data_IF_803300090701
#
_entry.id   IF_803300090701
#
_cell.length_a   1.000
_cell.length_b   1.000
_cell.length_c   1.000
_cell.angle_alpha   90.00
_cell.angle_beta   90.00
_cell.angle_gamma   90.00
#
_symmetry.space_group_name_H-M   'P 1'
#
loop_
_entity.id
_entity.type
_entity.pdbx_description
1 polymer ?
#
# COMPACT_ATOMS: atom_id res chain seq x y z
N UNK A 1 12.51 -17.86 -0.57
CA UNK A 1 11.48 -16.99 -0.26
C UNK A 1 11.39 -16.76 1.45
N UNK A 2 10.13 -18.39 1.37
CA UNK A 2 10.10 -18.60 2.99
C UNK A 2 11.29 -18.01 4.29
N UNK A 3 12.27 -18.85 3.74
CA UNK A 3 13.68 -18.49 4.78
C UNK A 3 14.72 -16.61 4.91
N UNK A 4 13.96 -16.08 4.13
CA UNK A 4 14.31 -14.67 3.62
C UNK A 4 13.12 -13.81 4.47
N UNK A 5 12.06 -14.37 4.61
CA UNK A 5 11.19 -13.66 5.24
C UNK A 5 11.23 -13.88 6.42
N UNK A 6 11.79 -15.27 6.91
CA UNK A 6 11.59 -15.50 8.52
C UNK A 6 13.09 -14.82 9.00
N UNK A 7 14.21 -14.01 8.13
CA UNK A 7 15.52 -13.59 8.47
C UNK A 7 14.96 -12.02 8.70
N UNK A 8 13.81 -11.47 8.15
CA UNK A 8 12.98 -10.67 8.10
C UNK A 8 12.42 -9.70 9.34
N UNK A 9 11.52 -11.29 9.86
CA UNK A 9 11.08 -11.10 11.00
C UNK A 9 11.60 -11.06 11.98
N UNK A 10 13.05 -10.79 12.45
CA UNK A 10 13.88 -11.19 13.33
C UNK A 10 14.30 -9.84 13.86
N UNK A 11 14.38 -8.62 12.68
CA UNK A 11 15.37 -8.09 12.30
C UNK A 11 14.35 -6.74 12.53
N UNK A 12 13.00 -6.03 11.89
CA UNK A 12 13.13 -5.18 11.64
C UNK A 12 11.48 -4.80 12.87
N UNK A 13 10.76 -5.81 13.30
CA UNK A 13 9.90 -6.01 14.29
C UNK A 13 9.79 -4.94 15.48
N UNK A 14 10.53 -4.21 16.04
CA UNK A 14 11.06 -3.96 17.05
C UNK A 14 11.85 -2.73 17.14
N UNK A 15 12.97 -2.42 16.07
CA UNK A 15 13.93 -1.46 16.22
C UNK A 15 13.87 0.21 15.45
N UNK A 16 13.30 0.39 14.69
CA UNK A 16 12.94 1.71 14.34
C UNK A 16 11.46 1.98 14.31
N UNK A 17 11.72 3.31 14.80
CA UNK A 17 10.48 4.33 15.14
C UNK A 17 9.46 4.56 14.07
N UNK A 18 9.21 3.84 12.95
CA UNK A 18 8.16 4.00 12.21
C UNK A 18 7.27 3.08 12.48
N UNK A 19 5.86 3.19 12.29
CA UNK A 19 4.59 2.16 12.52
C UNK A 19 3.73 2.10 11.31
N UNK A 20 3.98 2.21 10.12
CA UNK A 20 3.25 1.49 9.09
C UNK A 20 3.81 -0.01 8.90
N UNK A 21 5.36 -0.71 8.60
CA UNK A 21 5.74 -1.42 8.06
C UNK A 21 5.26 -2.78 8.40
N UNK A 22 5.02 -2.98 10.17
CA UNK A 22 4.17 -4.38 10.43
C UNK A 22 3.00 -4.34 9.67
N UNK A 23 2.35 -3.66 9.79
CA UNK A 23 0.71 -3.27 8.64
C UNK A 23 1.64 -3.86 7.41
N UNK A 24 1.62 -3.49 6.78
CA UNK A 24 2.41 -4.17 5.16
C UNK A 24 2.97 -5.29 5.03
N UNK A 25 3.48 -5.82 5.98
CA UNK A 25 4.11 -6.97 6.44
C UNK A 25 2.97 -8.23 6.55
N UNK A 26 1.89 -7.75 7.34
CA UNK A 26 1.21 -8.42 7.88
C UNK A 26 0.04 -8.23 6.51
N UNK A 27 -0.37 -7.12 5.64
CA UNK A 27 -1.41 -7.52 4.63
C UNK A 27 -0.48 -8.42 3.32
N UNK A 28 0.36 -8.09 3.85
CA UNK A 28 1.30 -8.77 2.22
C UNK A 28 0.56 -10.58 2.39
N UNK A 29 1.19 -11.30 3.70
CA UNK A 29 0.99 -12.28 4.20
C UNK A 29 -0.45 -12.69 3.78
N UNK A 30 -1.40 -12.18 4.24
CA UNK A 30 -2.98 -12.12 4.45
C UNK A 30 -3.20 -12.28 2.90
N UNK A 31 -2.76 -11.76 1.90
CA UNK A 31 -2.93 -11.58 0.62
C UNK A 31 -2.54 -12.66 0.04
N UNK A 32 -1.14 -13.40 0.25
CA UNK A 32 -0.81 -14.72 -0.32
C UNK A 32 -1.13 -15.91 0.42
N UNK A 33 -2.07 -15.54 1.22
CA UNK A 33 -2.51 -16.80 2.43
C UNK A 33 -1.19 -17.53 3.14
N UNK A 34 -0.11 -16.99 3.49
CA UNK A 34 0.62 -17.20 4.14
C UNK A 34 0.98 -16.81 5.86
N UNK A 35 -0.13 -16.01 6.35
CA UNK A 35 -0.17 -15.30 7.35
C UNK A 35 -0.07 -16.25 8.71
N UNK A 36 -0.95 -17.46 9.00
CA UNK A 36 -0.70 -18.36 9.62
C UNK A 36 0.60 -19.02 9.48
N UNK A 37 0.75 -19.12 8.30
CA UNK A 37 2.19 -20.39 8.31
C UNK A 37 3.79 -19.45 8.96
N UNK A 38 3.58 -18.20 8.38
CA UNK A 38 4.78 -17.35 9.13
C UNK A 38 4.60 -16.64 10.57
N UNK A 39 3.64 -16.30 10.70
CA UNK A 39 3.31 -15.67 11.89
C UNK A 39 2.90 -16.67 12.96
N UNK A 40 3.07 -16.93 13.79
CA UNK A 40 3.35 -18.02 15.29
C UNK A 40 1.88 -17.19 16.03
N UNK A 41 1.30 -17.52 17.04
CA UNK A 41 0.37 -16.93 17.93
C UNK A 41 1.34 -15.71 18.46
N UNK A 42 2.68 -16.46 18.96
CA UNK A 42 3.63 -15.12 19.55
C UNK A 42 3.72 -13.99 18.80
N UNK A 43 4.08 -13.83 17.70
CA UNK A 43 4.41 -12.84 16.42
C UNK A 43 3.44 -11.92 16.71
N UNK A 44 2.15 -12.95 16.02
CA UNK A 44 0.82 -11.73 16.07
C UNK A 44 0.42 -11.21 17.50
N UNK A 45 0.68 -12.11 19.06
CA UNK A 45 0.82 -11.08 20.19
C UNK A 45 1.60 -9.94 20.22
N UNK A 46 2.89 -10.40 19.75
CA UNK A 46 3.92 -9.18 19.79
C UNK A 46 3.74 -8.02 18.65
N UNK A 47 3.30 -8.46 17.69
CA UNK A 47 2.71 -7.27 16.83
C UNK A 47 1.65 -6.31 17.25
N UNK A 48 0.79 -7.35 18.05
CA UNK A 48 -0.49 -6.43 18.71
C UNK A 48 -0.17 -5.48 19.87
N UNK A 49 0.92 -6.45 20.80
CA UNK A 49 1.27 -5.67 21.82
C UNK A 49 1.92 -4.20 21.20
N UNK A 50 2.86 -4.04 20.45
CA UNK A 50 4.07 -3.36 19.49
C UNK A 50 2.69 -2.09 19.21
N UNK A 51 1.17 -2.39 18.59
CA UNK A 51 0.12 -1.19 17.65
C UNK A 51 0.10 -1.14 18.92
N UNK A 52 -0.71 -1.45 19.86
CA UNK A 52 -1.40 -1.24 21.48
C UNK A 52 -0.14 -0.18 22.11
N UNK A 53 0.90 -0.22 21.95
CA UNK A 53 1.74 0.61 22.89
C UNK A 53 2.37 1.84 22.26
N UNK A 54 1.71 2.13 21.32
CA UNK A 54 1.94 3.53 20.38
C UNK A 54 1.08 4.02 19.82
N UNK A 55 -0.17 3.38 20.16
CA UNK A 55 -1.42 4.26 19.86
C UNK A 55 -1.31 5.73 20.69
N UNK A 56 -1.80 6.66 20.08
CA UNK A 56 -1.98 8.08 20.54
C UNK A 56 -3.17 7.87 21.31
N UNK A 57 -3.38 9.10 22.59
CA UNK A 57 -4.39 9.36 23.11
C UNK A 57 -5.58 9.96 22.68
N UNK A 58 -5.79 10.08 21.40
CA UNK A 58 -6.71 10.60 20.39
C UNK A 58 -7.33 9.16 19.60
N UNK A 59 -6.34 8.04 19.83
CA UNK A 59 -6.93 6.58 19.15
C UNK A 59 -6.43 6.71 17.71
N UNK A 60 -5.27 7.10 17.27
CA UNK A 60 -4.87 7.38 16.02
C UNK A 60 -3.58 6.77 16.22
N UNK A 61 -2.31 6.92 15.08
CA UNK A 61 -1.30 6.71 15.22
C UNK A 61 -0.37 7.46 14.21
N UNK A 62 0.85 7.78 14.52
CA UNK A 62 1.85 8.73 13.61
C UNK A 62 2.40 8.04 12.84
N UNK A 63 3.33 8.65 11.73
CA UNK A 63 3.97 7.89 11.05
C UNK A 63 5.51 7.49 11.80
N UNK A 64 5.56 8.00 12.89
CA UNK A 64 6.63 7.31 14.04
C UNK A 64 5.90 7.46 15.16
N UNK A 65 6.87 6.89 16.28
CA UNK A 65 6.56 6.43 18.06
C UNK A 65 6.23 7.93 18.30
N UNK A 66 6.81 9.01 18.02
CA UNK A 66 6.80 10.15 18.55
C UNK A 66 5.86 10.93 17.38
N UNK A 67 4.96 10.89 16.65
CA UNK A 67 4.14 11.53 15.99
C UNK A 67 3.13 11.58 16.16
N UNK A 68 2.51 12.55 15.56
CA UNK A 68 1.06 12.82 15.79
C UNK A 68 0.16 12.15 14.97
N UNK A 69 -0.99 11.79 15.16
CA UNK A 69 -1.65 10.48 14.48
C UNK A 69 -1.92 10.92 12.90
N UNK A 70 -2.22 10.18 12.09
CA UNK A 70 -2.19 10.40 10.69
C UNK A 70 -3.25 9.18 10.15
N UNK A 71 -3.71 10.08 9.10
CA UNK A 71 -4.73 9.04 8.57
C UNK A 71 -4.00 7.60 7.44
N UNK A 72 -3.10 8.04 7.12
CA UNK A 72 -2.30 7.11 6.60
C UNK A 72 -1.73 5.88 7.93
N UNK A 73 -0.91 5.94 8.94
CA UNK A 73 -0.44 4.99 9.54
C UNK A 73 -2.10 4.85 10.80
N UNK A 74 -2.57 5.20 10.89
CA UNK A 74 -4.08 5.17 11.67
C UNK A 74 -4.79 4.18 10.99
N UNK A 75 -4.95 4.40 9.55
CA UNK A 75 -5.58 2.65 8.62
C UNK A 75 -4.78 2.11 9.09
N UNK A 76 -3.84 1.98 8.25
CA UNK A 76 -2.91 0.70 8.17
C UNK A 76 -3.23 0.01 9.67
N UNK A 77 -2.90 0.28 10.57
CA UNK A 77 -3.15 -0.27 12.07
C UNK A 77 -4.13 -0.79 11.93
N UNK A 78 -5.38 0.03 12.20
CA UNK A 78 -6.46 -0.26 12.26
C UNK A 78 -6.82 -1.95 11.50
N UNK A 79 -6.39 -1.53 10.00
CA UNK A 79 -6.94 -3.19 9.30
C UNK A 79 -5.74 -4.04 9.96
N UNK A 80 -4.55 -3.81 10.27
CA UNK A 80 -4.01 -4.71 11.03
C UNK A 80 -4.30 -5.26 12.12
N UNK A 81 -4.64 -4.73 12.46
CA UNK A 81 -5.39 -5.02 13.93
C UNK A 81 -6.20 -6.20 13.67
N UNK A 82 -7.42 -5.92 12.80
CA UNK A 82 -8.47 -6.75 12.15
C UNK A 82 -8.22 -7.48 11.34
N UNK A 83 -7.30 -7.55 10.70
CA UNK A 83 -6.43 -8.90 9.62
C UNK A 83 -5.41 -9.87 11.04
N UNK A 84 -5.09 -9.38 12.52
CA UNK A 84 -4.55 -10.07 13.07
C UNK A 84 -5.46 -10.80 14.34
N UNK A 85 -6.61 -10.55 14.26
CA UNK A 85 -8.13 -11.14 14.81
C UNK A 85 -8.70 -10.40 15.62
N UNK A 86 -8.20 -9.24 15.56
CA UNK A 86 -8.94 -8.25 16.34
C UNK A 86 -10.84 -7.83 16.41
N UNK A 87 -11.52 -7.67 16.91
CA UNK A 87 -12.88 -7.33 16.73
C UNK A 87 -12.89 -6.20 15.91
N UNK A 88 -14.44 -5.39 15.55
CA UNK A 88 -14.23 -4.15 15.00
C UNK A 88 -14.60 -2.53 16.42
N UNK A 89 -14.99 -3.92 17.57
CA UNK A 89 -14.58 -2.62 18.48
C UNK A 89 -13.75 -3.52 20.01
N UNK A 90 -12.79 -4.32 19.42
CA UNK A 90 -11.74 -4.92 20.14
C UNK A 90 -10.64 -4.18 20.48
N UNK A 91 -9.46 -5.20 20.52
CA UNK A 91 -8.15 -4.76 21.15
C UNK A 91 -8.04 -4.12 22.03
N UNK A 92 -7.09 -4.17 22.36
CA UNK A 92 -6.75 -3.66 24.01
C UNK A 92 -6.94 -2.51 24.51
N UNK A 93 -7.54 -1.83 25.60
CA UNK A 93 -8.37 -0.79 25.50
C UNK A 93 -9.44 -0.35 24.96
N UNK A 94 -9.88 -1.06 23.88
CA UNK A 94 -10.93 -0.70 22.73
C UNK A 94 -10.24 0.35 21.87
N UNK A 95 -8.81 0.03 21.18
CA UNK A 95 -7.98 0.41 20.65
C UNK A 95 -8.50 0.64 19.16
N UNK A 96 -9.05 -0.79 18.71
CA UNK A 96 -10.08 -1.04 17.64
C UNK A 96 -11.03 0.59 17.30
N UNK A 97 -12.21 0.43 18.39
CA UNK A 97 -13.39 1.39 18.19
C UNK A 97 -12.61 3.07 17.99
N UNK A 98 -11.36 3.26 19.11
CA UNK A 98 -10.55 4.37 18.93
C UNK A 98 -10.06 4.69 17.96
N UNK A 99 -9.69 3.97 17.06
CA UNK A 99 -9.14 3.83 16.03
C UNK A 99 -10.00 4.39 14.68
N UNK A 100 -11.16 3.39 14.86
CA UNK A 100 -12.54 3.78 14.31
C UNK A 100 -12.78 4.99 13.84
N UNK A 101 -13.18 5.38 14.96
CA UNK A 101 -13.85 6.59 15.45
C UNK A 101 -12.61 7.75 14.94
N UNK A 102 -11.38 7.66 15.06
CA UNK A 102 -10.46 9.04 14.87
C UNK A 102 -10.35 8.71 12.99
N UNK A 103 -10.92 7.80 12.71
CA UNK A 103 -10.71 7.37 11.35
C UNK A 103 -12.22 8.37 10.35
N UNK A 104 -12.73 8.06 11.31
CA UNK A 104 -14.35 8.69 10.50
C UNK A 104 -14.38 10.24 10.70
N UNK A 105 -13.96 10.54 11.89
CA UNK A 105 -13.81 11.98 12.40
C UNK A 105 -12.99 12.48 11.36
N UNK A 106 -12.05 12.19 11.22
CA UNK A 106 -11.36 12.95 10.33
C UNK A 106 -10.85 12.80 8.86
N UNK A 107 -12.44 12.31 8.16
CA UNK A 107 -12.64 12.40 6.69
C UNK A 107 -13.05 10.94 6.31
N UNK A 108 -12.92 10.04 7.23
CA UNK A 108 -12.35 8.64 6.50
C UNK A 108 -11.39 8.13 6.22
N UNK A 109 -11.19 7.06 5.34
CA UNK A 109 -9.89 6.20 4.71
C UNK A 109 -9.53 7.08 3.27
N UNK A 110 -11.10 7.74 2.56
CA UNK A 110 -11.11 8.15 1.49
C UNK A 110 -9.87 9.72 1.28
N UNK A 111 -9.48 10.32 2.02
CA UNK A 111 -8.71 10.85 2.41
C UNK A 111 -6.90 10.44 2.76
N UNK A 112 -6.78 9.14 2.82
CA UNK A 112 -5.50 8.43 2.93
C UNK A 112 -4.59 8.59 1.93
N UNK A 113 -3.14 9.06 2.46
CA UNK A 113 -2.23 9.09 1.47
C UNK A 113 -1.91 8.60 0.35
N UNK A 114 -1.42 9.35 -1.01
CA UNK A 114 -1.10 8.60 -1.78
C UNK A 114 -0.47 6.77 -1.66
N UNK A 115 0.10 6.56 -0.70
CA UNK A 115 0.69 5.41 -0.32
C UNK A 115 -0.06 4.38 -0.07
N UNK A 116 -1.04 5.24 1.19
CA UNK A 116 -2.20 4.64 1.50
C UNK A 116 -3.19 4.06 0.54
N UNK A 117 -3.36 4.88 -0.38
CA UNK A 117 -4.41 4.41 -1.96
C UNK A 117 -4.03 3.04 -1.87
N UNK A 118 -2.57 2.94 -2.49
CA UNK A 118 -2.33 1.92 -3.27
C UNK A 118 -2.25 1.06 -2.72
N UNK A 119 -2.03 0.36 -0.99
CA UNK A 119 -1.63 -0.11 -0.26
C UNK A 119 -3.37 -0.66 -0.34
N UNK A 120 -4.40 0.25 -0.09
CA UNK A 120 -5.66 -0.38 -0.01
C UNK A 120 -6.63 -0.69 -1.37
N UNK A 121 -6.11 -0.26 -2.62
CA UNK A 121 -6.34 -0.71 -3.34
C UNK A 121 -5.76 -2.17 -3.58
N UNK A 122 -4.74 -2.53 -3.46
CA UNK A 122 -3.56 -3.85 -3.42
C UNK A 122 -5.15 -4.60 -2.55
N UNK A 123 -5.49 -4.42 -1.27
CA UNK A 123 -5.94 -5.14 -0.58
C UNK A 123 -7.68 -5.39 -0.95
N UNK A 124 -8.00 -4.39 -1.79
CA UNK A 124 -9.15 -4.32 -2.48
C UNK A 124 -10.08 -3.23 -1.47
N UNK A 125 -9.33 -2.61 -0.48
CA UNK A 125 -10.11 -1.83 0.10
C UNK A 125 -10.63 -0.09 -0.30
N UNK A 126 -9.86 0.32 -1.49
CA UNK A 126 -9.85 1.05 -2.33
C UNK A 126 -10.28 0.87 -3.76
N UNK A 127 -10.78 1.70 -4.43
CA UNK A 127 -10.62 1.65 -6.11
C UNK A 127 -9.47 2.13 -6.40
N UNK A 128 -8.52 1.43 -7.40
CA UNK A 128 -7.43 2.16 -8.49
C UNK A 128 -7.83 3.18 -9.13
N UNK A 129 -9.17 3.24 -9.45
CA UNK A 129 -10.00 4.93 -10.13
C UNK A 129 -9.67 6.02 -9.28
N UNK A 130 -9.51 5.86 -7.94
CA UNK A 130 -9.14 7.41 -6.82
C UNK A 130 -7.76 7.29 -6.90
N UNK A 131 -6.87 6.87 -7.24
CA UNK A 131 -5.18 6.90 -7.11
C UNK A 131 -4.91 7.73 -8.19
N UNK A 132 -3.84 8.23 -7.79
CA UNK A 132 -3.22 8.60 -8.63
C UNK A 132 -2.01 7.98 -9.57
N UNK A 133 -1.97 8.31 -10.89
CA UNK A 133 -1.30 7.35 -11.69
C UNK A 133 -0.18 6.98 -11.65
N UNK A 134 0.32 5.60 -11.63
CA UNK A 134 1.34 4.36 -12.04
C UNK A 134 2.28 4.37 -12.56
N UNK A 135 1.89 4.72 -14.10
CA UNK A 135 2.44 4.36 -15.36
C UNK A 135 3.38 3.36 -15.51
N UNK A 136 3.52 2.37 -16.03
CA UNK A 136 5.07 1.70 -15.89
C UNK A 136 5.57 2.03 -17.09
N UNK A 137 4.71 2.32 -17.89
CA UNK A 137 5.71 2.71 -19.02
C UNK A 137 6.74 3.47 -19.05
N UNK A 138 6.79 4.39 -17.36
CA UNK A 138 7.75 5.46 -17.18
C UNK A 138 9.22 4.53 -17.12
N UNK A 139 8.99 3.20 -16.97
CA UNK A 139 10.69 2.22 -17.47
C UNK A 139 10.54 2.00 -18.48
N UNK A 140 10.17 2.69 -19.71
CA UNK A 140 10.61 2.46 -21.10
C UNK A 140 11.50 3.85 -22.00
N UNK A 141 11.23 4.52 -20.73
CA UNK A 141 12.00 6.42 -21.13
C UNK A 141 13.40 5.89 -21.15
N UNK A 142 14.01 6.33 -22.56
CA UNK A 142 15.53 6.48 -22.68
C UNK A 142 16.26 7.07 -21.97
N UNK A 143 17.92 6.52 -21.13
CA UNK A 143 18.45 6.82 -20.27
C UNK A 143 18.72 8.71 -20.52
N UNK A 144 18.89 8.92 -21.34
CA UNK A 144 18.67 10.90 -21.98
C UNK A 144 17.87 11.07 -21.43
N UNK A 145 16.57 10.87 -21.11
CA UNK A 145 15.19 11.42 -20.56
C UNK A 145 15.91 12.33 -19.36
N UNK A 146 14.69 13.25 -19.46
CA UNK A 146 15.34 13.84 -17.34
C UNK A 146 14.85 13.51 -16.54
N UNK A 147 13.50 12.81 -16.81
CA UNK A 147 12.57 12.03 -15.95
C UNK A 147 12.43 10.26 -15.80
N UNK A 148 13.78 10.00 -16.57
CA UNK A 148 14.49 8.77 -16.60
C UNK A 148 14.24 7.63 -15.29
N UNK A 149 13.54 7.12 -14.75
CA UNK A 149 13.49 6.61 -13.58
C UNK A 149 15.07 6.04 -12.88
N UNK A 150 15.71 5.70 -13.74
CA UNK A 150 17.45 5.65 -13.46
C UNK A 150 17.88 6.68 -12.82
N UNK A 151 17.48 7.96 -13.12
CA UNK A 151 18.10 9.11 -12.02
C UNK A 151 17.17 9.61 -11.06
N UNK A 152 16.28 8.74 -10.61
CA UNK A 152 15.33 8.92 -9.01
C UNK A 152 16.75 8.41 -8.30
N UNK A 153 16.34 8.89 -6.94
CA UNK A 153 16.44 8.44 -5.77
C UNK A 153 16.56 6.81 -5.87
N UNK A 154 17.17 5.98 -5.25
CA UNK A 154 17.68 4.49 -5.43
C UNK A 154 16.41 4.19 -4.70
N UNK A 155 15.78 4.38 -3.43
CA UNK A 155 14.79 3.91 -2.34
C UNK A 155 13.06 4.66 -3.04
N UNK A 156 13.59 5.79 -3.65
CA UNK A 156 12.06 6.33 -4.43
C UNK A 156 11.86 5.28 -6.01
N UNK A 157 13.10 5.25 -6.43
CA UNK A 157 12.64 4.20 -7.81
C UNK A 157 12.49 2.79 -7.32
N UNK A 158 12.90 1.63 -6.49
CA UNK A 158 12.61 0.76 -6.08
C UNK A 158 11.39 0.59 -5.28
N UNK A 159 10.80 1.48 -4.51
CA UNK A 159 9.60 1.67 -4.16
C UNK A 159 8.24 1.95 -5.41
N UNK A 160 8.19 2.51 -6.24
CA UNK A 160 7.80 3.17 -7.18
C UNK A 160 7.59 1.95 -8.04
N UNK A 161 8.54 1.28 -8.38
CA UNK A 161 8.82 -0.11 -9.84
C UNK A 161 8.09 -1.05 -8.92
N UNK A 162 7.82 -1.66 -8.15
CA UNK A 162 6.74 -2.70 -7.76
C UNK A 162 5.18 -2.16 -7.80
N UNK A 163 4.82 -0.67 -7.37
CA UNK A 163 3.90 -0.21 -7.43
C UNK A 163 2.89 0.33 -8.55
N UNK A 164 4.09 0.82 -9.60
CA UNK A 164 3.88 0.83 -11.24
C UNK A 164 3.44 -0.54 -11.57
N UNK A 165 3.94 -1.55 -11.69
CA UNK A 165 3.79 -2.72 -11.88
C UNK A 165 2.45 -3.51 -11.49
N UNK A 166 2.23 -2.79 -10.07
CA UNK A 166 0.42 -3.42 -9.59
C UNK A 166 -0.52 -2.83 -9.79
N UNK A 167 -0.59 -1.28 -10.49
CA UNK A 167 -1.13 -0.16 -10.73
C UNK A 167 -1.25 -0.72 -12.30
N UNK A 168 0.06 -1.09 -12.69
CA UNK A 168 -0.30 -1.37 -14.55
C UNK A 168 -1.43 -2.82 -14.30
N UNK A 169 -1.10 -3.76 -13.37
CA UNK A 169 -2.08 -4.73 -13.66
C UNK A 169 -3.43 -4.76 -13.30
N UNK A 170 -3.98 -3.40 -12.50
CA UNK A 170 -4.53 -3.25 -11.61
C UNK A 170 -5.12 -4.19 -10.61
N UNK A 171 -4.05 -4.88 -9.98
CA UNK A 171 -4.16 -5.87 -8.86
C UNK A 171 -4.69 -5.56 -7.32
N UNK A 172 -5.71 -6.68 -7.19
CA UNK A 172 -6.64 -7.10 -5.75
C UNK A 172 -6.43 -8.21 -5.46
N UNK A 173 -5.89 -8.37 -3.92
CA UNK A 173 -6.32 -9.07 -3.45
C UNK A 173 -7.45 -9.67 -3.19
N UNK A 174 -7.87 -11.23 -2.75
CA UNK A 174 -8.85 -11.94 -2.41
C UNK A 174 -9.77 -11.10 -1.76
N UNK A 175 -11.26 -11.00 -2.20
CA UNK A 175 -12.35 -9.96 -1.28
C UNK A 175 -12.79 -11.28 -0.54
N UNK A 176 -12.17 -10.81 0.82
CA UNK A 176 -12.65 -11.97 1.73
C UNK A 176 -13.74 -11.10 2.71
N UNK A 177 -14.94 -12.21 3.38
CA UNK A 177 -15.86 -11.58 4.07
C UNK A 177 -15.27 -10.41 5.56
N UNK A 178 -13.60 -10.59 5.33
CA UNK A 178 -13.57 -9.38 6.32
C UNK A 178 -12.70 -7.97 5.60
N UNK A 179 -12.56 -8.09 4.74
CA UNK A 179 -12.16 -7.26 3.49
C UNK A 179 -14.09 -6.57 3.52
N UNK A 180 -14.98 -7.12 3.23
CA UNK A 180 -16.30 -6.59 2.93
C UNK A 180 -16.80 -5.84 4.60
N UNK A 181 -16.26 -6.51 5.54
CA UNK A 181 -16.77 -5.92 6.90
C UNK A 181 -15.97 -4.77 6.62
N UNK A 182 -14.61 -4.92 6.68
CA UNK A 182 -13.72 -3.14 6.86
C UNK A 182 -14.29 -2.59 6.14
N UNK A 183 -14.70 -2.75 4.72
CA UNK A 183 -15.41 -1.03 3.56
C UNK A 183 -16.64 -0.81 4.43
N UNK A 184 -16.84 -1.52 5.43
CA UNK A 184 -18.34 -0.98 6.40
C UNK A 184 -17.87 0.16 7.18
N UNK A 185 -16.53 -0.40 7.87
CA UNK A 185 -16.20 0.63 9.01
C UNK A 185 -15.21 1.43 8.72
N UNK A 186 -14.26 1.85 7.57
CA UNK A 186 -13.64 3.02 7.75
C UNK A 186 -13.84 4.08 6.79
N UNK A 187 -15.30 3.99 6.03
CA UNK A 187 -15.70 5.00 5.02
C UNK A 187 -17.01 5.10 5.85
N UNK A 188 -17.40 6.70 5.79
CA UNK A 188 -18.41 7.27 6.03
C UNK A 188 -19.81 7.23 5.50
N UNK A 189 -19.70 6.70 3.90
CA UNK A 189 -20.49 6.57 3.06
C UNK A 189 -20.48 4.99 2.63
N UNK A 190 -21.26 4.39 2.21
CA UNK A 190 -21.28 2.79 1.53
C UNK A 190 -20.48 2.82 0.35
N UNK A 191 -19.76 2.24 0.74
CA UNK A 191 -18.22 1.83 -0.66
C UNK A 191 -19.13 1.90 -1.81
N UNK A 192 -20.19 1.45 -2.47
CA UNK A 192 -20.47 0.62 -3.53
C UNK A 192 -20.83 2.86 -4.15
N UNK A 193 -21.45 4.11 -3.09
CA UNK A 193 -21.34 5.02 -3.70
C UNK A 193 -20.89 6.07 -3.54
N UNK A 194 -19.41 5.46 -3.61
CA UNK A 194 -18.21 6.44 -3.82
C UNK A 194 -17.95 6.61 -4.91
N UNK A 195 -17.43 7.72 -5.42
CA UNK A 195 -17.31 8.37 -6.60
C UNK A 195 -15.59 8.50 -6.11
N UNK A 196 -15.20 7.65 -6.32
CA UNK A 196 -13.45 7.40 -6.47
C UNK A 196 -12.82 8.19 -7.12
N UNK A 197 -12.99 8.51 -8.52
CA UNK A 197 -12.35 9.43 -9.30
C UNK A 197 -12.15 10.86 -8.65
N UNK A 198 -13.26 11.20 -7.67
CA UNK A 198 -12.72 12.80 -6.98
C UNK A 198 -11.89 12.63 -5.81
N UNK A 199 -11.55 11.38 -5.41
CA UNK A 199 -10.42 11.56 -4.20
C UNK A 199 -9.31 11.32 -4.58
N UNK A 200 -8.95 11.30 -6.18
CA UNK A 200 -7.41 11.21 -6.29
C UNK A 200 -6.74 11.95 -5.79
N UNK A 201 -6.66 13.36 -5.84
CA UNK A 201 -6.04 14.09 -5.15
C UNK A 201 -6.47 14.73 -3.99
N UNK A 202 -7.42 13.76 -3.00
CA UNK A 202 -7.41 13.90 -1.60
C UNK A 202 -6.79 13.57 -0.66
N UNK A 203 -6.70 14.35 0.06
CA UNK A 203 -5.66 13.91 1.13
C UNK A 203 -5.86 15.16 2.49
N UNK A 204 -5.55 13.87 3.97
CA UNK A 204 -5.85 14.93 5.01
C UNK A 204 -4.66 15.49 5.10
N UNK A 205 -5.51 16.52 6.12
CA UNK A 205 -3.97 17.37 6.65
C UNK A 205 -3.30 16.77 6.90
N UNK A 206 -3.16 16.12 8.25
CA UNK A 206 -2.45 15.84 9.36
C UNK A 206 -1.19 15.06 8.07
N UNK A 207 -1.50 14.19 6.95
CA UNK A 207 -0.85 13.52 6.07
C UNK A 207 -0.03 13.99 5.15
N UNK A 208 -0.76 15.32 4.89
CA UNK A 208 -0.08 16.22 3.44
C UNK A 208 0.96 17.37 4.25
N UNK A 209 2.07 16.68 3.84
CA UNK A 209 3.22 17.85 4.22
C UNK A 209 3.76 18.26 3.14
N UNK A 210 3.27 17.59 1.92
CA UNK A 210 3.67 18.53 0.51
C UNK A 210 2.90 18.31 -0.14
N UNK A 211 2.15 19.57 -0.13
CA UNK A 211 0.88 19.58 -0.79
C UNK A 211 1.02 19.86 -2.41
N UNK A 212 -0.05 19.02 -3.26
CA UNK A 212 0.60 19.35 -4.70
C UNK A 212 0.51 20.51 -5.42
N UNK A 213 1.15 20.89 -6.58
CA UNK A 213 1.01 22.54 -7.15
C UNK A 213 0.06 22.03 -8.15
N UNK A 214 -0.90 23.43 -8.45
CA UNK A 214 -1.99 23.65 -9.63
C UNK A 214 -1.41 22.70 -10.53
N UNK A 215 -0.19 22.52 -10.88
CA UNK A 215 0.76 22.24 -12.45
C UNK A 215 1.02 20.80 -12.15
N UNK A 216 1.20 20.43 -11.10
CA UNK A 216 1.09 18.95 -10.95
C UNK A 216 -0.24 18.18 -10.75
N UNK A 217 -1.33 18.72 -10.39
CA UNK A 217 -2.06 18.44 -10.39
C UNK A 217 -3.20 17.87 -11.79
N UNK A 218 -2.78 19.16 -12.56
CA UNK A 218 -3.05 18.96 -13.82
C UNK A 218 -2.72 17.97 -14.34
N UNK A 219 -1.60 17.71 -14.59
CA UNK A 219 -0.02 16.95 -14.84
C UNK A 219 -0.75 15.39 -14.63
N UNK A 220 -0.96 15.23 -13.47
CA UNK A 220 -1.93 13.88 -12.75
C UNK A 220 -3.09 13.40 -13.75
N UNK A 221 -3.81 14.51 -13.75
CA UNK A 221 -5.39 14.37 -14.47
C UNK A 221 -5.45 14.67 -16.24
N UNK A 222 -4.06 14.98 -16.63
CA UNK A 222 -3.88 14.27 -18.33
C UNK A 222 -3.10 13.35 -18.17
N UNK A 223 -2.32 12.93 -17.69
CA UNK A 223 -2.20 11.49 -17.65
C UNK A 223 -3.27 10.10 -17.25
N UNK A 224 -4.14 10.83 -16.50
CA UNK A 224 -5.25 9.80 -16.12
C UNK A 224 -6.11 10.17 -16.95
N UNK A 225 -6.74 11.03 -17.63
CA UNK A 225 -7.72 11.47 -18.49
C UNK A 225 -7.46 11.06 -19.82
N UNK A 226 -6.29 10.88 -20.49
CA UNK A 226 -5.72 10.59 -21.89
C UNK A 226 -4.88 9.67 -21.83
N UNK A 227 -4.02 9.63 -21.24
CA UNK A 227 -2.85 8.58 -21.13
C UNK A 227 -3.39 6.53 -20.45
N UNK A 228 -4.24 7.18 -19.36
CA UNK A 228 -5.22 6.06 -18.96
C UNK A 228 -5.80 4.96 -20.00
N UNK A 229 -7.01 5.87 -20.83
CA UNK A 229 -7.69 5.39 -22.13
C UNK A 229 -7.23 5.12 -23.26
N UNK A 230 -5.86 5.63 -23.70
CA UNK A 230 -5.16 5.92 -24.42
C UNK A 230 -4.25 4.16 -24.32
N UNK A 231 -3.66 4.00 -23.47
CA UNK A 231 -2.47 2.96 -23.22
C UNK A 231 -3.35 1.40 -22.46
N UNK A 232 -4.91 1.81 -22.55
CA UNK A 232 -5.75 0.48 -22.46
C UNK A 232 -6.09 -0.16 -23.54
N UNK A 233 -6.17 0.49 -24.51
CA UNK A 233 -6.66 0.50 -26.43
C UNK A 233 -5.76 0.43 -26.71
N UNK A 234 -6.18 -0.79 -27.71
CA UNK A 234 -5.10 -1.73 -28.64
C UNK A 234 -5.10 0.02 -30.07
N UNK A 235 -3.61 -0.03 -30.70
CA UNK A 235 -2.25 -0.82 -30.23
C UNK A 235 -1.64 -0.68 -29.18
N UNK A 236 -2.02 0.42 -28.47
CA UNK A 236 -0.88 1.14 -27.45
C UNK A 236 -1.21 0.16 -26.11
N UNK A 237 -2.08 -1.06 -26.12
CA UNK A 237 -1.87 -1.88 -24.57
C UNK A 237 -0.42 -2.44 -24.65
N UNK A 238 0.24 -2.99 -25.95
CA UNK A 238 1.28 -3.46 -26.16
C UNK A 238 2.09 -3.00 -25.91
N UNK A 239 2.53 -2.07 -25.54
CA UNK A 239 3.26 -0.43 -24.53
C UNK A 239 3.38 -0.43 -23.14
N UNK A 240 2.15 -0.85 -22.90
CA UNK A 240 1.74 -1.66 -21.17
C UNK A 240 2.69 -2.69 -21.14
N UNK A 241 2.09 -3.87 -21.85
CA UNK A 241 2.61 -5.10 -21.89
C UNK A 241 4.05 -4.98 -21.90
N UNK A 242 4.67 -4.53 -22.87
CA UNK A 242 6.11 -4.37 -22.58
C UNK A 242 6.48 -3.56 -21.39
N UNK A 243 5.89 -2.02 -21.24
CA UNK A 243 6.76 -1.75 -19.90
C UNK A 243 6.34 -2.69 -18.66
N UNK A 244 5.14 -3.31 -18.44
CA UNK A 244 5.09 -4.65 -17.14
C UNK A 244 6.41 -5.70 -17.32
N UNK A 245 6.17 -6.01 -18.49
CA UNK A 245 7.38 -7.07 -18.64
C UNK A 245 9.11 -6.68 -17.84
N UNK A 246 9.33 -5.59 -18.52
CA UNK A 246 10.73 -4.49 -18.22
C UNK A 246 10.69 -4.26 -16.75
N UNK A 247 9.23 -4.09 -16.10
CA UNK A 247 9.09 -3.62 -14.84
C UNK A 247 9.51 -5.33 -13.93
N UNK A 248 8.78 -5.64 -14.60
CA UNK A 248 8.88 -7.29 -13.62
C UNK A 248 10.19 -7.96 -13.89
N UNK A 249 11.14 -7.55 -14.96
CA UNK A 249 12.54 -8.60 -14.90
C UNK A 249 13.63 -7.82 -13.71
N UNK A 250 13.32 -6.20 -13.94
CA UNK A 250 14.17 -5.35 -12.47
C UNK A 250 13.62 -5.86 -11.56
N UNK A 251 12.27 -6.03 -10.77
CA UNK A 251 11.42 -6.50 -9.70
C UNK A 251 12.39 -8.02 -9.40
N UNK A 252 12.62 -8.94 -10.64
CA UNK A 252 13.61 -10.14 -10.23
C UNK A 252 15.05 -9.71 -10.35
N UNK A 253 15.47 -9.10 -10.79
CA UNK A 253 17.34 -8.34 -10.98
C UNK A 253 16.74 -7.92 -9.68
N UNK A 254 16.66 -7.53 -9.14
CA UNK A 254 16.31 -6.60 -7.50
C UNK A 254 16.77 -7.86 -6.74
N UNK A 255 15.47 -8.58 -6.82
CA UNK A 255 14.95 -9.62 -6.00
C UNK A 255 16.54 -10.64 -5.70
N UNK A 256 16.81 -11.21 -6.89
CA UNK A 256 18.29 -12.17 -7.24
C UNK A 256 19.61 -11.56 -6.46
N UNK A 257 19.95 -9.82 -6.79
CA UNK A 257 20.78 -9.04 -6.60
C UNK A 257 21.24 -9.33 -5.26
N UNK A 258 19.67 -8.60 -4.40
CA UNK A 258 19.60 -8.71 -2.98
C UNK A 258 19.49 -9.93 -2.20
N UNK A 259 19.23 -11.30 -2.61
CA UNK A 259 18.86 -12.26 -2.09
C UNK A 259 17.69 -12.09 -1.44
N UNK A 260 17.13 -11.41 -2.13
CA UNK A 260 15.41 -11.36 -1.73
C UNK A 260 14.90 -11.01 -0.60
N UNK A 261 15.97 -9.81 0.01
CA UNK A 261 15.73 -9.14 0.85
C UNK A 261 15.21 -7.39 0.71
N UNK A 262 16.15 -7.01 -0.48
CA UNK A 262 15.71 -5.50 -1.50
C UNK A 262 16.26 -4.55 -0.46
N UNK A 263 16.40 -3.56 -0.65
CA UNK A 263 16.85 -2.15 0.46
C UNK A 263 16.31 -1.94 1.11
N UNK A 264 14.69 -2.47 1.60
CA UNK A 264 13.73 -1.77 2.80
C UNK A 264 12.89 -2.75 2.72
N UNK A 265 12.25 -2.29 4.12
CA UNK A 265 10.81 -3.10 4.31
C UNK A 265 9.32 -2.66 4.04
N UNK A 266 9.25 -1.53 2.97
CA UNK A 266 8.41 -1.19 1.81
C UNK A 266 8.49 -2.14 0.60
N UNK A 267 9.91 -2.11 0.38
CA UNK A 267 10.05 -2.72 -1.46
C UNK A 267 10.28 -4.09 -0.97
N UNK A 268 10.62 -4.28 0.00
CA UNK A 268 10.44 -6.14 0.31
C UNK A 268 8.92 -6.81 0.09
N UNK A 269 8.21 -6.12 0.84
CA UNK A 269 6.62 -6.42 0.66
C UNK A 269 6.05 -6.13 -0.67
N UNK A 270 6.04 -4.89 -0.77
CA UNK A 270 5.60 -4.91 -2.41
C UNK A 270 6.32 -5.90 -3.58
N UNK A 271 7.53 -6.21 -3.37
CA UNK A 271 7.92 -6.85 -4.66
C UNK A 271 7.52 -8.42 -4.33
N UNK A 272 7.14 -8.61 -3.14
CA UNK A 272 6.60 -10.00 -3.00
C UNK A 272 4.88 -9.92 -3.24
N UNK A 273 4.38 -8.81 -3.23
CA UNK A 273 2.87 -8.87 -3.76
C UNK A 273 2.93 -9.10 -5.63
N UNK A 274 4.36 -8.56 -6.33
CA UNK A 274 4.40 -8.07 -7.75
C UNK A 274 4.65 -9.64 -8.11
N UNK A 275 5.67 -10.16 -7.47
CA UNK A 275 5.69 -11.68 -7.61
C UNK A 275 4.62 -12.82 -7.27
N UNK A 276 3.77 -12.86 -6.27
CA UNK A 276 2.50 -13.11 -6.22
C UNK A 276 1.39 -13.55 -7.17
N UNK A 277 1.46 -12.27 -7.73
CA UNK A 277 0.29 -11.89 -9.04
C UNK A 277 0.68 -12.65 -10.28
N UNK A 278 2.20 -12.53 -10.55
CA UNK A 278 2.43 -13.60 -11.75
C UNK A 278 2.69 -14.74 -11.96
N UNK A 279 2.38 -15.25 -10.09
CA UNK A 279 2.11 -16.74 -10.18
C UNK A 279 0.53 -17.50 -10.05
N UNK A 280 -0.27 -16.31 -10.36
CA UNK A 280 -1.82 -16.85 -10.39
C UNK A 280 -1.65 -17.20 -11.89
N UNK A 281 -2.38 -18.45 -12.00
CA UNK A 281 -2.89 -18.77 -13.24
C UNK A 281 -4.16 -17.50 -13.60
N UNK A 282 -4.34 -17.00 -15.51
CA UNK A 282 -5.34 -15.91 -15.91
C UNK A 282 -5.83 -17.31 -15.89
N UNK A 283 -6.82 -16.33 -14.94
CA UNK A 283 -8.33 -17.16 -14.75
C UNK A 283 -9.06 -16.34 -16.21
#
# INVERSE_FOLDING_TARGET
MLKAMLLFNSAFTISNGNLFPPSMQVFSLYITGHLNAIFSAEHKKEILRYIYCHQNEDGGWGLHIEGHSTMFCTVLNYICMRMLGEGRDGGKDKACERARKWILDHGSAIAISSWGKTWLAILGLYEWAGCNPMPPEFWLLPSTSPINPGNLLDYCRLTYLPMAYLYGKKFVGPITPLILQIREEIYNEPYEKLNWRRFRHLCAKEDNYYPHTSIQILFWDAIYTFGEPLLTRWPFNKLREKALNITMDHIHYEDESSRYITIGCVEKVTHLQSNGEKRKPVQ
#
